data_IF_792992294807
#
_entry.id   IF_792992294807
#
_cell.length_a   1.000
_cell.length_b   1.000
_cell.length_c   1.000
_cell.angle_alpha   90.00
_cell.angle_beta   90.00
_cell.angle_gamma   90.00
#
_symmetry.space_group_name_H-M   'P 1'
#
loop_
_entity.id
_entity.type
_entity.pdbx_description
1 polymer ?
#
# COMPACT_ATOMS: atom_id res chain seq x y z
N UNK A 1 5.68 -11.45 19.50
CA UNK A 1 5.42 -11.03 18.05
C UNK A 1 5.75 -9.27 17.91
N UNK A 2 6.61 -9.37 16.95
CA UNK A 2 6.80 -8.27 15.98
C UNK A 2 5.85 -7.75 15.46
N UNK A 3 5.50 -6.36 15.49
CA UNK A 3 4.58 -5.32 15.07
C UNK A 3 4.68 -5.20 13.58
N UNK A 4 3.89 -5.52 12.47
CA UNK A 4 3.86 -5.27 11.53
C UNK A 4 3.24 -4.01 11.27
N UNK A 5 4.06 -3.49 10.10
CA UNK A 5 3.74 -2.13 9.24
C UNK A 5 3.51 -2.07 8.29
N UNK A 6 2.54 -1.22 7.96
CA UNK A 6 1.99 -1.63 6.18
C UNK A 6 3.07 -0.32 5.42
N UNK A 7 3.98 -0.66 4.51
CA UNK A 7 4.61 0.35 3.64
C UNK A 7 3.81 -0.09 2.35
N UNK A 8 4.17 0.85 1.83
CA UNK A 8 3.56 1.39 -0.17
C UNK A 8 4.52 2.32 -0.43
N UNK A 9 4.76 1.70 -1.46
CA UNK A 9 5.99 2.57 -2.48
C UNK A 9 5.59 2.37 -3.88
N UNK A 10 5.25 3.65 -4.72
CA UNK A 10 5.53 3.53 -5.68
C UNK A 10 7.09 3.86 -6.32
N UNK A 11 6.60 3.07 -7.20
CA UNK A 11 8.45 2.80 -8.30
C UNK A 11 7.87 3.13 -9.59
N UNK A 12 9.57 4.21 -9.93
CA UNK A 12 9.42 4.08 -11.46
C UNK A 12 9.71 2.89 -11.88
N UNK A 13 8.98 2.03 -13.02
CA UNK A 13 8.88 0.67 -13.54
C UNK A 13 10.69 0.45 -14.04
N UNK A 14 11.23 1.59 -14.99
CA UNK A 14 12.31 1.37 -15.45
C UNK A 14 13.84 1.35 -14.82
N UNK A 15 13.43 2.65 -14.05
CA UNK A 15 14.85 2.96 -13.21
C UNK A 15 14.64 2.17 -11.54
N UNK A 16 13.95 1.55 -11.17
CA UNK A 16 13.58 1.31 -9.87
C UNK A 16 13.34 2.27 -8.63
N UNK A 17 13.48 3.61 -9.72
CA UNK A 17 13.78 5.04 -8.37
C UNK A 17 12.13 5.07 -7.62
N UNK A 18 12.68 5.30 -6.19
CA UNK A 18 11.12 5.57 -5.16
C UNK A 18 10.61 6.76 -5.63
N UNK A 19 9.02 6.88 -6.38
CA UNK A 19 8.49 8.09 -6.73
C UNK A 19 7.63 8.74 -5.08
N UNK A 20 7.22 7.71 -4.71
CA UNK A 20 6.54 8.16 -3.43
C UNK A 20 6.61 6.86 -2.14
N UNK A 21 6.38 6.87 -1.01
CA UNK A 21 6.78 5.87 0.05
C UNK A 21 5.21 6.66 0.97
N UNK A 22 4.32 5.83 1.22
CA UNK A 22 3.28 5.62 2.21
C UNK A 22 3.19 4.83 3.46
N UNK A 23 3.68 5.38 4.55
CA UNK A 23 4.10 4.45 5.66
C UNK A 23 2.58 4.59 6.59
N UNK A 24 2.14 3.74 7.70
CA UNK A 24 1.23 3.19 8.63
C UNK A 24 2.26 2.76 9.99
N UNK A 25 2.64 3.96 10.49
CA UNK A 25 2.99 4.02 11.97
C UNK A 25 2.32 3.10 13.12
N UNK A 26 1.33 3.10 12.93
CA UNK A 26 -0.08 2.97 13.72
C UNK A 26 0.03 1.29 13.85
N UNK A 27 0.71 0.59 12.57
CA UNK A 27 0.27 -0.77 11.88
C UNK A 27 -1.15 -1.08 11.74
N UNK A 28 -1.80 -0.62 11.64
CA UNK A 28 -3.64 -0.84 11.47
C UNK A 28 -3.61 -1.32 10.07
N UNK A 29 -2.98 -1.02 9.25
CA UNK A 29 -2.43 -1.69 7.97
C UNK A 29 -1.54 -2.50 7.83
N UNK A 30 -1.46 -3.78 7.27
CA UNK A 30 -0.14 -4.33 7.03
C UNK A 30 -0.57 -5.57 6.27
N UNK A 31 0.02 -5.97 5.93
CA UNK A 31 -0.06 -7.48 4.85
C UNK A 31 -0.55 -6.76 3.49
N UNK A 32 0.17 -5.79 2.82
CA UNK A 32 -0.54 -5.57 1.57
C UNK A 32 0.04 -6.06 0.46
N UNK A 33 -0.53 -6.81 -0.17
CA UNK A 33 0.28 -7.59 -1.93
C UNK A 33 0.07 -7.05 -3.08
N UNK A 34 -0.86 -5.49 -3.46
CA UNK A 34 -1.22 -5.11 -4.58
C UNK A 34 -2.05 -3.94 -3.92
N UNK A 35 -1.44 -2.50 -4.82
CA UNK A 35 -2.15 -1.57 -4.68
C UNK A 35 -2.28 -0.66 -5.93
N UNK A 36 -3.26 -0.31 -6.09
CA UNK A 36 -3.78 0.44 -7.56
C UNK A 36 -4.40 1.79 -7.34
N UNK A 37 -4.20 2.90 -8.70
CA UNK A 37 -4.97 3.93 -8.28
C UNK A 37 -5.77 4.49 -9.04
N UNK A 38 -6.79 4.05 -8.37
CA UNK A 38 -8.75 3.99 -9.36
C UNK A 38 -8.17 5.11 -10.35
N UNK A 39 -7.39 6.45 -10.27
CA UNK A 39 -7.87 7.22 -11.20
C UNK A 39 -8.88 8.61 -10.86
N UNK A 40 -8.96 8.10 -9.77
CA UNK A 40 -9.84 9.06 -9.09
C UNK A 40 -9.55 9.65 -7.63
N UNK A 41 -8.01 9.68 -7.27
CA UNK A 41 -7.67 9.83 -5.87
C UNK A 41 -7.89 9.22 -4.81
N UNK A 42 -8.08 8.05 -4.84
CA UNK A 42 -7.87 6.89 -4.14
C UNK A 42 -7.24 5.96 -4.86
N UNK A 43 -6.54 5.42 -3.65
CA UNK A 43 -5.41 3.64 -3.61
C UNK A 43 -6.30 2.59 -3.01
N UNK A 44 -6.47 1.65 -4.02
CA UNK A 44 -7.42 0.52 -3.84
C UNK A 44 -6.03 -0.37 -3.38
N UNK A 45 -6.31 -0.88 -2.03
CA UNK A 45 -5.52 -1.89 -1.73
C UNK A 45 -5.96 -3.61 -1.55
N UNK A 46 -4.92 -4.62 -2.02
CA UNK A 46 -5.99 -6.38 -1.30
C UNK A 46 -4.44 -7.03 -0.90
N UNK A 47 -4.93 -7.78 -0.34
CA UNK A 47 -3.88 -8.51 0.64
C UNK A 47 -4.01 -10.33 -0.29
N UNK A 48 -2.97 -10.98 -0.01
CA UNK A 48 -3.04 -12.37 -0.35
C UNK A 48 -3.66 -12.98 0.88
N UNK A 49 -3.64 -12.51 1.68
CA UNK A 49 -3.79 -12.92 3.72
C UNK A 49 -5.13 -12.74 3.95
N UNK A 50 -6.02 -11.86 3.04
CA UNK A 50 -6.92 -11.58 4.00
C UNK A 50 -8.36 -10.68 2.84
N UNK A 51 -9.57 -11.17 2.61
CA UNK A 51 -10.80 -11.30 1.31
C UNK A 51 -11.29 -9.80 1.32
N UNK A 52 -11.00 -9.05 2.33
CA UNK A 52 -11.74 -7.91 1.94
C UNK A 52 -9.91 -6.92 1.27
N UNK A 53 -11.06 -6.09 0.39
CA UNK A 53 -10.20 -4.52 -0.27
C UNK A 53 -10.37 -3.15 0.63
N UNK A 54 -8.72 -2.92 0.76
CA UNK A 54 -9.37 -1.46 1.56
C UNK A 54 -8.94 -0.49 0.20
N UNK A 55 -9.87 0.67 0.98
CA UNK A 55 -9.58 1.90 0.19
C UNK A 55 -8.88 3.22 0.99
N UNK A 56 -7.98 3.84 0.34
CA UNK A 56 -7.34 5.29 1.43
C UNK A 56 -7.49 6.32 0.14
N UNK A 57 -8.22 7.48 0.52
CA UNK A 57 -8.11 8.29 -0.30
C UNK A 57 -6.82 9.34 0.02
N UNK A 58 -6.13 9.66 -1.02
CA UNK A 58 -5.01 10.23 -1.76
C UNK A 58 -5.56 11.91 -1.74
#
# INVERSE_FOLDING_TARGET
MTRKYGLLLKVDVESGKILESLHDSTGRVADITTAVEDGRGHLLMGSDANYYLAKLKL
#
